data_IF_852217607023
#
_entry.id   IF_852217607023
#
_cell.length_a   1.000
_cell.length_b   1.000
_cell.length_c   1.000
_cell.angle_alpha   90.00
_cell.angle_beta   90.00
_cell.angle_gamma   90.00
#
_symmetry.space_group_name_H-M   'P 1'
#
loop_
_entity.id
_entity.type
_entity.pdbx_description
1 polymer ?
#
# COMPACT_ATOMS: atom_id res chain seq x y z
N UNK A 1 -6.86 -13.77 -12.65
CA UNK A 1 -6.07 -12.48 -11.85
C UNK A 1 -4.94 -11.69 -12.59
N UNK A 2 -4.55 -12.93 -13.14
CA UNK A 2 -3.04 -12.46 -14.07
C UNK A 2 -3.20 -11.52 -14.61
N UNK A 3 -4.28 -10.89 -15.07
CA UNK A 3 -4.18 -9.72 -15.86
C UNK A 3 -4.51 -8.27 -15.12
N UNK A 4 -4.89 -8.60 -13.60
CA UNK A 4 -4.82 -7.77 -12.71
C UNK A 4 -3.08 -7.47 -12.25
N UNK A 5 -2.45 -8.55 -12.01
CA UNK A 5 -1.13 -8.51 -11.92
C UNK A 5 0.02 -7.87 -12.54
N UNK A 6 -0.17 -7.90 -14.06
CA UNK A 6 0.09 -7.45 -15.03
C UNK A 6 0.10 -5.98 -15.14
N UNK A 7 -0.86 -5.78 -14.37
CA UNK A 7 -1.34 -3.99 -14.94
C UNK A 7 -0.80 -3.66 -13.67
N UNK A 8 -0.40 -4.28 -12.53
CA UNK A 8 0.63 -3.29 -11.42
C UNK A 8 2.13 -3.57 -12.07
N UNK A 9 2.57 -4.58 -12.52
CA UNK A 9 3.69 -4.31 -12.93
C UNK A 9 4.25 -2.86 -14.37
N UNK A 10 3.00 -3.20 -15.02
CA UNK A 10 2.82 -1.63 -15.85
C UNK A 10 3.24 -0.38 -15.33
N UNK A 11 2.21 -0.23 -14.09
CA UNK A 11 2.21 1.05 -13.37
C UNK A 11 3.44 0.92 -12.69
N UNK A 12 4.16 0.11 -12.37
CA UNK A 12 5.75 0.39 -11.81
C UNK A 12 6.78 1.08 -12.21
N UNK A 13 6.60 1.06 -13.63
CA UNK A 13 7.43 2.28 -14.91
C UNK A 13 7.07 3.28 -14.76
N UNK A 14 5.95 3.70 -14.23
CA UNK A 14 5.49 5.32 -14.23
C UNK A 14 6.43 5.85 -13.47
N UNK A 15 6.92 6.94 -13.37
CA UNK A 15 8.30 8.32 -12.82
C UNK A 15 7.27 8.85 -11.62
N UNK A 16 6.01 8.84 -11.42
CA UNK A 16 5.33 9.22 -10.33
C UNK A 16 4.78 8.15 -9.53
N UNK A 17 4.83 6.89 -9.84
CA UNK A 17 4.49 5.78 -9.03
C UNK A 17 5.61 5.11 -8.50
N UNK A 18 4.98 4.66 -6.63
CA UNK A 18 6.31 4.05 -5.74
C UNK A 18 5.10 3.07 -5.81
N UNK A 19 5.52 1.49 -6.33
CA UNK A 19 4.54 0.30 -5.63
C UNK A 19 5.54 -0.24 -4.61
N UNK A 20 4.99 -0.36 -3.46
CA UNK A 20 5.46 -1.53 -2.72
C UNK A 20 4.74 -2.61 -2.10
N UNK A 21 5.00 -3.99 -1.69
CA UNK A 21 4.64 -5.25 -1.59
C UNK A 21 5.12 -5.72 -0.28
N UNK A 22 4.09 -5.79 0.79
CA UNK A 22 4.07 -6.24 2.29
C UNK A 22 4.21 -7.85 2.23
N UNK A 23 5.56 -8.54 1.95
CA UNK A 23 5.44 -10.22 1.97
C UNK A 23 4.98 -10.84 3.24
N UNK A 24 4.26 -12.08 2.52
CA UNK A 24 3.80 -12.68 3.82
C UNK A 24 4.54 -13.09 5.14
N UNK A 25 5.74 -13.09 4.61
CA UNK A 25 6.72 -13.57 5.61
C UNK A 25 7.28 -12.51 6.46
N UNK A 26 6.77 -11.23 6.29
CA UNK A 26 7.09 -10.27 6.84
C UNK A 26 6.88 -10.08 8.11
N UNK A 27 7.52 -9.73 9.43
CA UNK A 27 7.20 -9.65 10.89
C UNK A 27 6.00 -8.84 10.94
N UNK A 28 5.04 -9.19 11.06
CA UNK A 28 4.50 -7.66 11.43
C UNK A 28 3.40 -7.53 12.67
N UNK A 29 3.88 -6.94 13.00
CA UNK A 29 3.87 -6.18 14.88
C UNK A 29 2.88 -5.32 15.11
N UNK A 30 2.38 -4.60 13.88
CA UNK A 30 1.11 -3.86 14.11
C UNK A 30 -0.16 -4.30 13.57
N UNK A 31 -0.99 -4.17 14.08
CA UNK A 31 -2.58 -4.29 13.96
C UNK A 31 -3.06 -4.15 12.24
N UNK A 32 -3.76 -4.61 12.07
CA UNK A 32 -4.80 -4.70 10.89
C UNK A 32 -5.52 -3.30 11.04
N UNK A 33 -4.48 -2.37 10.14
CA UNK A 33 -5.87 -1.14 10.07
C UNK A 33 -6.39 -1.20 9.01
N UNK A 34 -7.99 -0.05 8.90
CA UNK A 34 -8.61 -0.05 7.83
C UNK A 34 -7.71 0.66 6.45
N UNK A 35 -7.99 0.28 5.26
CA UNK A 35 -7.33 0.33 3.87
C UNK A 35 -7.40 2.63 3.94
N UNK A 36 -6.28 3.10 3.97
CA UNK A 36 -6.55 4.66 3.78
C UNK A 36 -5.32 5.35 2.74
N UNK A 37 -5.72 6.77 2.56
CA UNK A 37 -4.74 7.45 1.72
C UNK A 37 -4.45 8.73 2.41
N UNK A 38 -3.44 9.28 2.31
CA UNK A 38 -3.23 10.81 2.41
C UNK A 38 -3.28 11.44 1.42
N UNK A 39 -3.62 12.56 1.50
CA UNK A 39 -3.20 13.58 0.27
C UNK A 39 -2.84 14.78 1.20
N UNK A 40 -1.76 15.20 0.48
CA UNK A 40 -0.63 16.31 0.40
C UNK A 40 -0.50 16.91 1.97
N UNK A 41 -0.46 15.00 2.63
CA UNK A 41 -0.03 15.93 4.32
C UNK A 41 -1.16 16.64 4.81
N UNK A 42 -2.22 16.20 4.07
CA UNK A 42 -3.51 17.74 4.89
C UNK A 42 -4.57 16.65 5.34
N UNK A 43 -4.87 16.00 4.08
CA UNK A 43 -6.19 14.92 4.38
C UNK A 43 -5.86 13.42 4.55
N UNK A 44 -6.34 12.57 5.44
CA UNK A 44 -6.29 11.37 5.12
C UNK A 44 -8.06 11.06 5.15
N UNK A 45 -8.15 10.21 4.23
CA UNK A 45 -9.22 8.99 4.13
C UNK A 45 -9.06 7.54 4.62
N UNK A 46 -10.12 7.04 5.17
CA UNK A 46 -10.32 6.09 5.55
C UNK A 46 -11.77 5.21 5.21
N UNK A 47 -11.79 4.11 4.55
CA UNK A 47 -13.12 3.72 3.91
C UNK A 47 -13.25 2.63 5.25
N UNK A 48 -15.05 2.53 5.82
CA UNK A 48 -14.82 1.58 6.66
C UNK A 48 -16.27 1.11 5.52
N UNK A 49 -17.13 0.07 6.62
CA UNK A 49 -17.84 -0.60 5.49
C UNK A 49 -19.31 -0.29 4.99
N UNK A 50 -19.68 0.99 5.88
CA UNK A 50 -20.84 2.00 5.30
C UNK A 50 -20.21 3.09 4.87
N UNK A 51 -19.31 3.99 5.18
CA UNK A 51 -18.99 5.30 5.24
C UNK A 51 -17.45 5.28 5.27
N UNK A 52 -17.37 6.62 4.31
CA UNK A 52 -15.86 6.98 4.47
C UNK A 52 -15.71 8.07 5.22
N UNK A 53 -14.72 8.24 5.84
CA UNK A 53 -14.25 9.70 7.39
C UNK A 53 -12.96 10.05 6.20
N UNK A 54 -13.39 11.31 6.20
CA UNK A 54 -12.34 12.36 6.68
C UNK A 54 -11.82 13.32 7.69
N UNK A 55 -10.51 12.80 7.48
CA UNK A 55 -9.55 13.73 8.78
C UNK A 55 -8.69 14.22 8.46
N UNK A 56 -8.62 15.31 8.96
CA UNK A 56 -8.04 17.00 8.26
C UNK A 56 -7.53 17.43 9.69
N UNK A 57 -7.68 16.92 11.19
CA UNK A 57 -6.92 17.51 11.97
C UNK A 57 -5.44 17.00 11.87
N UNK A 58 -4.32 18.02 11.87
CA UNK A 58 -3.22 17.43 11.45
C UNK A 58 -2.14 16.78 12.83
N UNK A 59 -2.95 16.89 13.60
CA UNK A 59 -2.64 15.73 14.88
C UNK A 59 -3.10 14.69 14.41
N UNK A 60 -4.11 14.28 13.77
CA UNK A 60 -4.39 12.78 13.06
C UNK A 60 -3.91 12.73 12.10
N UNK A 61 -3.64 13.38 11.10
CA UNK A 61 -2.74 12.87 9.81
C UNK A 61 -1.88 12.89 10.12
N UNK A 62 -0.89 13.20 11.22
CA UNK A 62 0.00 12.67 11.43
C UNK A 62 0.40 11.54 12.16
N UNK A 63 -0.75 10.74 12.90
CA UNK A 63 -1.22 9.54 13.03
C UNK A 63 -0.86 8.33 11.93
N UNK A 64 -1.88 9.24 10.73
CA UNK A 64 -1.91 8.18 9.59
C UNK A 64 -0.47 8.05 8.75
N UNK A 65 0.02 9.11 8.62
CA UNK A 65 1.42 9.51 8.17
C UNK A 65 2.74 8.39 9.02
N UNK A 66 2.32 8.16 9.82
CA UNK A 66 3.33 7.52 11.02
C UNK A 66 2.92 5.89 10.88
N UNK A 67 1.47 6.08 10.53
CA UNK A 67 1.32 4.49 10.34
C UNK A 67 1.70 3.92 9.07
N UNK A 68 1.25 4.65 7.84
CA UNK A 68 2.07 4.80 6.80
C UNK A 68 3.81 4.06 6.70
N UNK A 69 3.94 5.21 7.14
CA UNK A 69 5.67 4.99 7.31
C UNK A 69 6.06 3.54 7.93
N UNK A 70 5.58 3.14 8.96
CA UNK A 70 5.82 1.94 9.95
C UNK A 70 5.69 0.37 8.55
N UNK A 71 4.43 0.61 8.34
CA UNK A 71 3.72 -0.23 7.31
C UNK A 71 5.30 -0.29 5.99
N UNK A 72 5.09 1.14 5.15
CA UNK A 72 6.19 0.83 4.27
C UNK A 72 7.86 0.68 4.86
N UNK A 73 8.26 0.42 6.11
CA UNK A 73 9.60 -0.17 6.38
C UNK A 73 9.49 -1.56 6.13
N UNK A 74 7.88 -2.11 6.20
CA UNK A 74 7.95 -3.82 6.09
C UNK A 74 7.70 -3.83 4.48
N UNK A 75 8.01 -2.90 3.22
CA UNK A 75 7.29 -3.30 2.22
C UNK A 75 8.66 -3.43 1.31
N UNK A 76 8.24 -4.17 0.62
CA UNK A 76 9.89 -4.54 -0.58
C UNK A 76 9.70 -3.69 -1.45
N UNK A 77 10.31 -3.01 -2.63
CA UNK A 77 10.50 -2.30 -3.42
C UNK A 77 10.95 -2.40 -4.67
N UNK A 78 10.47 -1.97 -6.29
CA UNK A 78 11.54 -2.21 -7.41
C UNK A 78 11.23 -3.47 -7.47
N UNK A 79 12.86 -4.34 -7.90
CA UNK A 79 12.87 -5.59 -7.89
C UNK A 79 12.18 -6.71 -7.34
N UNK A 80 12.36 -6.40 -6.31
CA UNK A 80 11.69 -7.80 -5.36
C UNK A 80 10.62 -7.33 -5.51
N UNK A 81 9.94 -6.32 -5.25
CA UNK A 81 8.24 -6.33 -5.37
C UNK A 81 7.81 -6.57 -6.73
N UNK A 82 8.97 -6.64 -8.03
CA UNK A 82 8.41 -6.90 -9.56
C UNK A 82 8.36 -8.59 -9.29
N UNK A 83 9.52 -9.04 -8.33
CA UNK A 83 9.37 -10.75 -8.68
C UNK A 83 8.46 -11.88 -7.44
N UNK A 84 7.93 -10.38 -6.58
CA UNK A 84 6.73 -11.62 -5.84
C UNK A 84 5.23 -11.00 -7.07
N UNK A 85 4.86 -10.00 -7.53
CA UNK A 85 4.25 -10.21 -8.29
C UNK A 85 4.43 -11.30 -9.49
N UNK A 86 5.20 -11.12 -10.53
CA UNK A 86 5.67 -12.18 -11.40
C UNK A 86 5.23 -13.70 -10.85
N UNK A 87 6.23 -14.11 -9.91
CA UNK A 87 5.81 -15.39 -8.91
C UNK A 87 4.29 -15.70 -8.50
N UNK A 88 3.17 -14.62 -8.62
CA UNK A 88 1.69 -14.79 -8.32
C UNK A 88 1.19 -15.12 -9.21
N UNK A 89 1.99 -14.36 -10.51
CA UNK A 89 1.07 -14.50 -11.84
C UNK A 89 1.35 -15.84 -12.38
N UNK A 90 2.38 -16.44 -12.28
CA UNK A 90 3.17 -17.69 -12.72
C UNK A 90 1.89 -18.71 -12.08
N UNK A 91 2.02 -18.96 -10.86
CA UNK A 91 0.74 -19.78 -10.54
C UNK A 91 -0.51 -19.62 -10.42
N UNK A 92 -1.40 -18.60 -11.25
CA UNK A 92 -1.97 -18.61 -11.75
C UNK A 92 -2.69 -18.97 -13.46
N UNK A 93 -1.65 -18.79 -13.68
CA UNK A 93 -1.64 -19.57 -15.40
C UNK A 93 -1.83 -21.46 -14.96
#
# INVERSE_FOLDING_TARGET
MAGQLGYLLSVMALPSVSLGVIPFAADRRMWMIETFSVYDEKQAQVETLTAQVNVAAPSEVGQYLKAFGELSKLAVYGADARSLITSAIDVLE
#
